data_IF_927809837709
#
_entry.id   IF_927809837709
#
_cell.length_a   1.000
_cell.length_b   1.000
_cell.length_c   1.000
_cell.angle_alpha   90.00
_cell.angle_beta   90.00
_cell.angle_gamma   90.00
#
_symmetry.space_group_name_H-M   'P 1'
#
loop_
_entity.id
_entity.type
_entity.pdbx_description
1 polymer ?
#
# COMPACT_ATOMS: atom_id res chain seq x y z
N UNK A 1 -13.82 18.87 2.50
CA UNK A 1 -12.49 18.61 2.20
C UNK A 1 -11.99 16.99 2.53
N UNK A 2 -12.71 16.35 1.39
CA UNK A 2 -12.78 14.71 1.33
C UNK A 2 -11.48 14.17 1.94
N UNK A 3 -10.17 14.79 2.57
CA UNK A 3 -8.96 14.62 3.36
C UNK A 3 -8.55 13.80 2.53
N UNK A 4 -7.65 14.18 1.04
CA UNK A 4 -7.09 13.78 0.59
C UNK A 4 -5.63 14.08 0.30
N UNK A 5 -4.82 13.54 1.75
CA UNK A 5 -3.55 14.10 2.01
C UNK A 5 -2.55 13.16 1.80
N UNK A 6 -1.12 13.18 2.04
CA UNK A 6 -0.14 12.57 2.00
C UNK A 6 0.26 12.44 3.76
N UNK A 7 0.36 10.88 3.86
CA UNK A 7 0.97 10.50 5.12
C UNK A 7 2.33 9.67 4.36
N UNK A 8 3.69 10.34 5.53
CA UNK A 8 4.37 9.93 5.59
C UNK A 8 4.40 8.48 6.69
N UNK A 9 4.71 7.31 6.62
CA UNK A 9 4.62 6.49 7.83
C UNK A 9 6.22 6.24 8.08
N UNK A 10 7.15 7.17 7.65
CA UNK A 10 8.39 6.82 7.42
C UNK A 10 9.10 5.63 7.74
N UNK A 11 10.04 5.14 8.84
CA UNK A 11 10.85 3.15 8.89
C UNK A 11 10.27 2.68 9.02
N UNK A 12 9.73 1.77 8.48
CA UNK A 12 9.19 0.33 8.84
C UNK A 12 10.00 -1.08 8.32
N UNK A 13 9.60 -1.99 8.76
CA UNK A 13 9.81 -3.58 8.50
C UNK A 13 8.01 -4.03 8.35
N UNK A 14 7.57 -4.66 8.48
CA UNK A 14 6.30 -5.12 8.05
C UNK A 14 5.48 -3.99 8.64
N UNK A 15 4.08 -3.46 7.92
CA UNK A 15 2.93 -2.61 8.06
C UNK A 15 1.61 -2.74 7.74
N UNK A 16 1.04 -2.00 8.75
CA UNK A 16 -0.83 -2.69 8.51
C UNK A 16 -0.99 -1.08 8.13
N UNK A 17 -1.60 -0.84 6.82
CA UNK A 17 -2.14 0.91 6.39
C UNK A 17 -3.56 1.13 7.22
N UNK A 18 -4.03 1.82 8.09
CA UNK A 18 -4.60 2.24 8.08
C UNK A 18 -5.20 3.42 6.81
N UNK A 19 -6.39 2.87 5.98
CA UNK A 19 -6.64 3.67 4.90
C UNK A 19 -7.44 4.44 4.80
N UNK A 20 -8.06 4.66 6.21
CA UNK A 20 -8.97 5.85 6.50
C UNK A 20 -7.96 7.31 6.72
N UNK A 21 -7.06 7.22 7.30
CA UNK A 21 -5.76 8.20 7.36
C UNK A 21 -5.10 9.04 6.51
N UNK A 22 -5.24 9.20 5.46
CA UNK A 22 -5.08 9.32 3.89
C UNK A 22 -5.42 8.96 2.90
N UNK A 23 -5.24 9.46 1.54
CA UNK A 23 -5.14 8.57 0.57
C UNK A 23 -4.09 8.51 -0.21
N UNK A 24 -2.84 9.06 0.13
CA UNK A 24 -1.84 8.23 -0.76
C UNK A 24 -0.21 8.42 0.48
N UNK A 25 0.46 6.94 0.76
CA UNK A 25 1.07 6.65 1.87
C UNK A 25 2.34 6.86 1.40
N UNK A 26 3.02 7.13 1.93
CA UNK A 26 5.05 7.04 1.42
C UNK A 26 5.87 6.00 2.86
N UNK A 27 6.32 5.31 2.56
CA UNK A 27 6.94 4.10 3.50
C UNK A 27 8.09 4.17 3.24
N UNK A 28 9.11 4.14 4.06
CA UNK A 28 10.60 3.25 3.55
C UNK A 28 10.57 2.13 4.38
N UNK A 29 11.09 0.95 3.80
CA UNK A 29 11.00 -0.29 4.38
C UNK A 29 12.76 -0.40 4.76
N UNK A 30 12.82 -0.79 5.71
CA UNK A 30 14.33 -0.78 6.28
C UNK A 30 14.57 -2.17 6.67
N UNK A 31 13.86 -3.42 6.87
CA UNK A 31 14.25 -4.67 6.70
C UNK A 31 13.06 -5.46 5.82
N UNK A 32 13.08 -7.08 5.65
CA UNK A 32 11.79 -7.57 4.91
C UNK A 32 10.50 -8.10 5.51
N UNK A 33 9.70 -7.26 5.07
CA UNK A 33 8.51 -7.24 5.97
C UNK A 33 7.23 -7.35 4.61
N UNK A 34 6.23 -7.33 5.02
CA UNK A 34 5.06 -7.72 4.62
C UNK A 34 4.03 -6.35 4.53
N UNK A 35 3.07 -5.62 3.38
CA UNK A 35 2.43 -4.51 3.58
C UNK A 35 1.02 -4.89 3.57
N UNK A 36 0.26 -4.71 4.33
CA UNK A 36 -1.14 -5.36 4.47
C UNK A 36 -2.10 -3.94 4.96
N UNK A 37 -3.40 -4.13 5.17
CA UNK A 37 -4.56 -3.07 5.75
C UNK A 37 -4.84 -3.25 6.85
N UNK A 38 -4.82 -2.30 7.97
CA UNK A 38 -5.36 -2.56 9.15
C UNK A 38 -7.19 -1.77 8.97
N UNK A 39 -7.32 -0.75 8.03
CA UNK A 39 -8.40 -0.46 7.91
C UNK A 39 -8.71 0.19 6.28
N UNK A 40 -9.61 -0.48 5.71
CA UNK A 40 -9.86 -0.53 4.71
C UNK A 40 -10.56 0.78 4.05
N UNK A 41 -11.01 1.27 4.67
CA UNK A 41 -11.47 2.99 4.01
C UNK A 41 -12.53 3.18 3.89
N UNK A 42 -13.07 2.20 3.23
CA UNK A 42 -14.60 2.03 2.08
C UNK A 42 -14.27 1.78 0.98
N UNK A 43 -15.70 1.62 0.40
CA UNK A 43 -15.85 1.52 -1.12
C UNK A 43 -15.39 2.09 -1.60
N UNK A 44 -15.13 2.38 -2.38
CA UNK A 44 -14.36 3.38 -3.97
C UNK A 44 -13.49 4.23 -3.35
N UNK A 45 -12.35 3.98 -2.48
CA UNK A 45 -11.27 4.24 -1.76
C UNK A 45 -10.29 4.15 -2.53
N UNK A 46 -9.59 5.27 -3.34
CA UNK A 46 -8.47 5.50 -4.14
C UNK A 46 -7.24 5.96 -3.72
N UNK A 47 -6.03 5.75 -3.90
CA UNK A 47 -4.94 6.64 -3.68
C UNK A 47 -3.47 5.61 -4.31
N UNK A 48 -1.88 6.14 -3.70
CA UNK A 48 -1.37 5.67 -3.68
C UNK A 48 -0.67 5.01 -2.62
N UNK A 49 0.45 4.12 -2.89
CA UNK A 49 1.45 3.32 -1.80
C UNK A 49 2.54 3.41 -2.43
N UNK A 50 3.67 4.49 -2.18
CA UNK A 50 5.13 4.74 -2.49
C UNK A 50 6.18 4.21 -1.55
N UNK A 51 6.71 3.51 -1.86
CA UNK A 51 7.45 2.55 -1.01
C UNK A 51 9.36 2.64 -1.45
N UNK A 52 9.72 3.22 -0.83
CA UNK A 52 11.27 3.69 -0.78
C UNK A 52 11.83 1.97 -0.52
N UNK A 53 12.64 1.38 -0.70
CA UNK A 53 13.86 0.33 -0.50
C UNK A 53 12.48 -0.89 -0.69
N UNK A 54 12.03 -0.84 -1.78
CA UNK A 54 10.85 -1.88 -2.46
C UNK A 54 11.45 -3.18 -2.20
N UNK A 55 12.80 -3.68 -2.44
CA UNK A 55 13.48 -5.02 -2.64
C UNK A 55 13.22 -5.46 -1.06
N UNK A 56 12.72 -4.73 -0.89
CA UNK A 56 12.36 -5.30 0.86
C UNK A 56 10.96 -5.87 1.15
N UNK A 57 10.19 -5.39 0.32
CA UNK A 57 8.62 -6.25 0.37
C UNK A 57 8.69 -7.62 -0.25
N UNK A 58 8.02 -8.64 0.79
CA UNK A 58 8.03 -9.68 1.37
C UNK A 58 6.85 -10.46 0.38
N UNK A 59 6.00 -9.37 0.45
CA UNK A 59 4.27 -9.35 0.49
C UNK A 59 3.49 -8.46 0.95
N UNK A 60 2.26 -8.82 -0.49
CA UNK A 60 1.02 -7.87 0.16
C UNK A 60 0.07 -8.65 0.49
N UNK A 61 -0.33 -8.42 1.89
CA UNK A 61 -1.05 -9.49 2.96
C UNK A 61 -2.36 -8.81 2.10
N UNK A 62 -3.50 -9.82 2.65
CA UNK A 62 -5.04 -9.90 2.22
C UNK A 62 -5.56 -8.57 2.65
N UNK A 63 -6.07 -7.45 2.46
CA UNK A 63 -7.16 -7.80 1.40
C UNK A 63 -7.05 -7.38 -0.17
N UNK A 64 -5.21 -6.84 0.04
CA UNK A 64 -4.90 -6.45 -1.23
C UNK A 64 -4.68 -7.71 -2.49
N UNK A 65 -5.05 -7.24 -3.73
CA UNK A 65 -4.90 -8.64 -5.22
C UNK A 65 -4.56 -7.52 -5.82
N UNK A 66 -3.73 -7.75 -6.60
CA UNK A 66 -3.02 -7.75 -7.93
C UNK A 66 -3.63 -8.51 -8.93
N UNK A 67 -3.95 -7.90 -10.41
CA UNK A 67 -4.22 -8.85 -11.33
C UNK A 67 -3.30 -9.53 -11.42
N UNK A 68 -1.98 -9.57 -11.70
CA UNK A 68 -0.86 -10.25 -12.35
C UNK A 68 0.50 -10.26 -11.16
N UNK A 69 0.44 -11.43 -10.82
CA UNK A 69 1.32 -11.57 -9.68
C UNK A 69 2.77 -10.22 -10.01
N UNK A 70 3.37 -9.88 -9.00
CA UNK A 70 4.07 -8.65 -9.24
C UNK A 70 5.59 -9.71 -8.38
N UNK A 71 6.62 -9.18 -9.10
CA UNK A 71 8.00 -9.46 -8.57
C UNK A 71 9.27 -8.39 -9.15
N UNK A 72 10.63 -9.09 -8.48
CA UNK A 72 11.37 -8.11 -9.03
C UNK A 72 11.74 -6.50 -8.34
N UNK A 73 11.00 -6.27 -7.24
CA UNK A 73 10.78 -5.33 -6.72
C UNK A 73 12.59 -4.79 -6.42
N UNK A 74 12.24 -3.15 -6.41
CA UNK A 74 13.35 -2.62 -6.51
C UNK A 74 13.53 -1.22 -6.48
N UNK A 75 14.10 -0.63 -5.57
CA UNK A 75 14.37 1.45 -5.35
C UNK A 75 12.81 1.64 -4.90
N UNK A 76 12.95 2.76 -5.73
CA UNK A 76 10.94 3.12 -5.15
C UNK A 76 10.25 2.75 -5.90
N UNK A 77 9.40 2.48 -5.32
CA UNK A 77 8.19 1.92 -6.15
C UNK A 77 6.99 2.20 -5.47
N UNK A 78 5.96 2.38 -6.79
CA UNK A 78 4.45 3.57 -6.69
C UNK A 78 3.61 2.29 -6.77
N UNK A 79 2.62 1.89 -5.82
CA UNK A 79 1.53 1.28 -6.13
C UNK A 79 -0.09 1.70 -5.91
N UNK A 80 -0.53 2.23 -6.99
CA UNK A 80 -1.93 2.48 -7.09
C UNK A 80 -3.08 1.40 -6.82
N UNK A 81 -3.97 1.56 -5.70
CA UNK A 81 -5.05 1.14 -4.78
C UNK A 81 -6.26 1.72 -5.21
N UNK A 82 -7.47 0.72 -5.51
CA UNK A 82 -8.79 0.78 -5.15
C UNK A 82 -9.36 -0.11 -4.30
N UNK A 83 -10.51 0.51 -3.65
CA UNK A 83 -11.19 -0.23 -2.44
C UNK A 83 -12.36 -0.79 -2.83
N UNK A 84 -12.44 -1.98 -3.65
CA UNK A 84 -14.30 -2.56 -4.44
C UNK A 84 -14.88 -3.42 -2.93
N UNK A 85 -14.42 -4.10 -2.26
CA UNK A 85 -14.86 -4.31 -0.84
C UNK A 85 -13.72 -4.16 -0.11
N UNK A 86 -14.14 -4.80 1.30
CA UNK A 86 -13.58 -5.15 2.85
C UNK A 86 -12.24 -6.46 2.14
N UNK A 87 -12.45 -7.04 1.51
CA UNK A 87 -11.98 -8.16 1.65
C UNK A 87 -11.42 -8.18 -0.09
N UNK A 88 -11.75 -7.30 -0.96
CA UNK A 88 -11.23 -7.10 -2.06
C UNK A 88 -10.41 -5.69 -2.72
N UNK A 89 -9.48 -5.07 -2.24
CA UNK A 89 -8.27 -4.16 -2.73
C UNK A 89 -7.56 -4.14 -3.87
N UNK A 90 -7.98 -3.92 -5.01
CA UNK A 90 -6.83 -4.22 -5.79
C UNK A 90 -5.44 -3.53 -6.02
N UNK A 91 -4.45 -3.51 -6.74
CA UNK A 91 -3.09 -3.05 -6.74
C UNK A 91 -2.56 -3.29 -7.99
N UNK A 92 -1.92 -1.86 -8.80
CA UNK A 92 -1.54 -1.83 -9.93
C UNK A 92 0.03 -0.95 -9.59
N UNK A 93 1.34 -2.38 -9.98
CA UNK A 93 2.48 -0.94 -10.00
C UNK A 93 2.43 -0.18 -10.82
N UNK A 94 2.99 1.21 -10.50
CA UNK A 94 2.97 2.57 -11.83
C UNK A 94 4.44 2.42 -12.01
#
# INVERSE_FOLDING_TARGET
>A
DYGGGIRNLGTTGSINLDLRQAQHFILTMTARGAIGIANWGGAGKSGTITVNNAQNITAFSAPFKFRIAQSGFSGTETFAYFCIASNNVRLVRT
#
